data_IF_663698269889
#
_entry.id   IF_663698269889
#
_cell.length_a   1.000
_cell.length_b   1.000
_cell.length_c   1.000
_cell.angle_alpha   90.00
_cell.angle_beta   90.00
_cell.angle_gamma   90.00
#
_symmetry.space_group_name_H-M   'P 1'
#
loop_
_entity.id
_entity.type
_entity.pdbx_description
1 polymer ?
#
# COMPACT_ATOMS: atom_id res chain seq x y z
N UNK A 1 -8.71 9.28 6.19
CA UNK A 1 -8.22 8.44 5.42
C UNK A 1 -6.55 8.15 5.88
N UNK A 2 -6.60 8.23 7.62
CA UNK A 2 -5.36 7.85 7.94
C UNK A 2 -4.98 6.78 8.12
N UNK A 3 -6.23 5.71 8.12
CA UNK A 3 -6.57 4.33 8.47
C UNK A 3 -6.30 4.03 7.26
N UNK A 4 -6.53 4.29 6.49
CA UNK A 4 -6.94 3.40 4.97
C UNK A 4 -5.33 3.60 4.48
N UNK A 5 -4.16 5.22 4.90
CA UNK A 5 -2.97 4.85 4.55
C UNK A 5 -1.81 4.09 5.37
N UNK A 6 -2.70 3.67 6.64
CA UNK A 6 -2.53 2.86 7.54
C UNK A 6 -2.34 1.06 6.81
N UNK A 7 -3.60 0.95 6.55
CA UNK A 7 -4.04 -0.68 6.00
C UNK A 7 -2.95 -0.57 4.11
N UNK A 8 -3.16 0.45 3.86
CA UNK A 8 -2.49 0.19 2.13
C UNK A 8 -0.86 0.09 2.31
N UNK A 9 -0.52 0.81 3.52
CA UNK A 9 1.34 0.35 3.78
C UNK A 9 1.27 -1.42 4.29
N UNK A 10 0.18 -1.38 5.06
CA UNK A 10 0.67 -2.53 5.78
C UNK A 10 0.44 -4.06 4.42
N UNK A 11 -1.11 -3.85 3.58
CA UNK A 11 -1.02 -4.41 2.60
C UNK A 11 0.01 -4.45 1.83
N UNK A 12 0.84 -3.49 1.25
CA UNK A 12 2.22 -3.28 0.22
C UNK A 12 3.37 -3.99 0.98
N UNK A 13 3.42 -4.21 2.34
CA UNK A 13 4.45 -4.82 3.11
C UNK A 13 4.25 -6.11 2.81
N UNK A 14 3.51 -6.61 2.96
CA UNK A 14 2.98 -8.16 2.57
C UNK A 14 3.66 -8.93 1.47
N UNK A 15 3.63 -8.41 0.18
CA UNK A 15 4.46 -8.70 -0.63
C UNK A 15 6.40 -8.46 -0.87
N UNK A 16 7.02 -7.81 0.59
CA UNK A 16 7.91 -7.63 0.68
C UNK A 16 8.63 -8.52 1.72
N UNK A 17 7.89 -8.96 2.74
CA UNK A 17 8.38 -9.92 3.73
C UNK A 17 8.91 -11.16 3.11
N UNK A 18 10.34 -11.69 3.91
CA UNK A 18 11.01 -12.56 2.97
C UNK A 18 11.91 -12.66 1.99
N UNK A 19 11.54 -11.33 1.20
CA UNK A 19 12.46 -11.20 0.23
C UNK A 19 13.24 -10.08 0.29
N UNK A 20 12.49 -8.67 1.26
CA UNK A 20 13.26 -7.54 1.63
C UNK A 20 13.70 -7.69 3.16
N UNK A 21 14.82 -7.25 3.26
CA UNK A 21 15.25 -7.36 5.14
C UNK A 21 13.98 -6.55 5.47
N UNK A 22 13.72 -7.22 6.50
CA UNK A 22 12.65 -6.48 7.85
C UNK A 22 12.93 -5.06 8.33
N UNK A 23 14.19 -4.77 8.45
CA UNK A 23 14.06 -3.33 8.94
C UNK A 23 13.91 -2.32 7.41
N UNK A 24 14.67 -2.46 6.26
CA UNK A 24 13.88 -2.01 5.19
C UNK A 24 12.47 -1.80 4.75
N UNK A 25 12.06 -3.23 5.07
CA UNK A 25 10.49 -3.03 4.45
C UNK A 25 9.87 -1.98 5.99
N UNK A 26 9.84 -1.90 7.32
CA UNK A 26 9.81 -0.98 8.50
C UNK A 26 9.87 0.46 7.98
N UNK A 27 10.91 0.64 7.27
CA UNK A 27 11.55 1.68 7.18
C UNK A 27 10.70 2.29 5.76
N UNK A 28 10.31 1.71 4.76
CA UNK A 28 9.75 1.96 3.60
C UNK A 28 8.17 2.08 3.69
N UNK A 29 7.65 1.28 4.27
CA UNK A 29 6.28 1.58 5.42
C UNK A 29 6.52 3.14 5.89
N UNK A 30 6.99 3.16 6.74
CA UNK A 30 7.09 4.85 7.40
C UNK A 30 7.09 5.53 6.44
N UNK A 31 8.40 5.77 5.22
CA UNK A 31 8.36 6.71 4.27
C UNK A 31 7.37 6.49 3.58
N UNK A 32 6.78 5.87 3.58
CA UNK A 32 5.34 5.74 2.35
C UNK A 32 4.51 6.58 2.98
N UNK A 33 4.26 5.96 4.55
CA UNK A 33 2.61 6.57 4.72
C UNK A 33 2.78 7.96 5.59
N UNK A 34 4.09 8.69 5.69
CA UNK A 34 4.46 10.09 5.47
C UNK A 34 4.01 10.77 4.22
N UNK A 35 4.74 10.17 3.28
CA UNK A 35 4.18 10.77 2.19
C UNK A 35 3.05 10.83 1.15
N UNK A 36 2.02 9.66 1.25
CA UNK A 36 0.93 9.51 1.51
C UNK A 36 -0.01 10.19 2.66
N UNK A 37 -0.10 10.23 3.48
CA UNK A 37 -0.37 11.37 3.99
C UNK A 37 -0.46 12.75 3.52
N UNK A 38 1.08 13.18 3.39
CA UNK A 38 0.91 14.93 2.67
C UNK A 38 0.76 14.65 1.48
N UNK A 39 0.41 13.63 0.74
CA UNK A 39 0.29 14.19 -0.85
C UNK A 39 -1.30 14.25 -0.73
N UNK A 40 -2.53 13.35 0.18
CA UNK A 40 -3.40 13.45 0.21
C UNK A 40 -3.96 14.79 0.51
N UNK A 41 -3.30 15.35 1.77
CA UNK A 41 -3.54 16.43 2.96
C UNK A 41 -3.56 17.61 1.73
N UNK A 42 -2.67 17.85 0.72
CA UNK A 42 -2.21 18.66 -0.19
C UNK A 42 -3.22 18.70 -1.76
N UNK A 43 -4.00 17.40 -1.50
CA UNK A 43 -5.13 18.09 -2.49
C UNK A 43 -6.53 17.94 -1.75
N UNK A 44 -6.64 18.12 -0.65
CA UNK A 44 -7.50 18.57 -0.29
C UNK A 44 -9.00 18.33 -0.19
N UNK A 45 -9.45 17.72 -1.48
CA UNK A 45 -10.76 17.45 -1.94
C UNK A 45 -10.95 16.27 -2.76
N UNK A 46 -9.87 15.55 -2.78
CA UNK A 46 -9.72 14.00 -3.54
C UNK A 46 -10.78 13.02 -2.67
N UNK A 47 -11.93 12.58 -3.21
CA UNK A 47 -12.82 11.60 -2.61
C UNK A 47 -11.71 10.35 -2.90
N UNK A 48 -10.88 10.29 -3.65
CA UNK A 48 -10.19 9.33 -4.07
C UNK A 48 -8.80 9.29 -4.21
N UNK A 49 -8.10 8.58 -3.66
CA UNK A 49 -6.19 8.82 -4.04
C UNK A 49 -5.92 7.44 -4.41
N UNK A 50 -5.39 7.57 -6.12
CA UNK A 50 -5.02 6.28 -6.34
C UNK A 50 -3.48 6.48 -6.36
N UNK A 51 -2.77 5.31 -6.02
CA UNK A 51 -1.76 5.19 -5.95
C UNK A 51 -1.03 3.81 -6.91
N UNK A 52 -0.16 4.39 -7.75
CA UNK A 52 0.69 3.30 -9.05
C UNK A 52 1.90 2.83 -8.49
N UNK A 53 1.52 1.40 -8.14
CA UNK A 53 2.51 0.42 -8.25
C UNK A 53 2.70 0.06 -9.01
N UNK A 54 3.72 0.10 -9.66
CA UNK A 54 4.53 -1.03 -10.75
C UNK A 54 3.31 -1.04 -11.59
N UNK A 55 2.51 -0.50 -12.30
CA UNK A 55 1.60 -0.76 -13.20
C UNK A 55 2.10 0.31 -14.48
N UNK A 56 1.76 -0.72 -15.43
CA UNK A 56 2.37 -0.20 -16.81
C UNK A 56 3.79 -0.27 -16.73
N UNK A 57 4.63 -0.63 -15.68
CA UNK A 57 6.12 -0.17 -15.65
C UNK A 57 6.12 1.02 -15.14
N UNK A 58 5.14 1.36 -14.35
CA UNK A 58 5.11 3.16 -13.92
C UNK A 58 5.09 2.68 -12.72
N UNK A 59 5.66 3.48 -11.48
CA UNK A 59 5.24 3.89 -10.07
C UNK A 59 5.43 5.34 -9.96
N UNK A 60 4.43 5.68 -8.90
CA UNK A 60 4.19 6.99 -8.16
C UNK A 60 5.41 7.27 -7.66
N UNK A 61 5.88 8.69 -7.56
CA UNK A 61 6.60 9.12 -6.96
C UNK A 61 7.36 9.28 -5.41
N UNK A 62 5.53 9.02 -4.74
CA UNK A 62 5.88 8.45 -3.12
C UNK A 62 6.47 6.85 -3.19
N UNK A 63 6.32 6.03 -3.92
CA UNK A 63 6.94 4.97 -3.89
C UNK A 63 8.25 4.76 -4.29
N UNK A 64 8.47 5.42 -5.24
CA UNK A 64 10.07 5.55 -6.01
C UNK A 64 10.94 6.67 -4.05
N UNK A 65 10.32 7.72 -3.74
CA UNK A 65 11.01 8.60 -2.80
C UNK A 65 11.33 7.07 -1.13
N UNK A 66 9.66 6.52 -1.23
CA UNK A 66 9.66 5.98 -0.12
C UNK A 66 11.15 4.43 -0.23
N UNK A 67 11.33 4.00 -0.99
CA UNK A 67 11.91 2.90 -1.72
C UNK A 67 13.68 3.66 -1.63
N UNK A 68 13.80 4.88 -2.18
CA UNK A 68 14.57 5.73 -1.89
C UNK A 68 15.39 5.54 -0.44
N UNK A 69 14.65 6.90 0.36
CA UNK A 69 14.70 6.97 1.56
C UNK A 69 15.06 5.75 2.22
N UNK A 70 14.33 4.48 2.37
CA UNK A 70 14.52 3.03 2.83
C UNK A 70 15.45 2.15 2.34
N UNK A 71 16.86 2.52 1.44
CA UNK A 71 17.27 1.64 0.41
C UNK A 71 17.07 0.34 0.11
N UNK A 72 15.88 0.59 -0.47
CA UNK A 72 15.75 -0.79 -1.08
C UNK A 72 15.60 -0.06 -2.82
N UNK A 73 16.05 -1.28 -3.53
CA UNK A 73 16.14 -1.16 -4.70
C UNK A 73 14.55 -1.09 -5.31
N UNK A 74 14.57 -0.37 -6.82
CA UNK A 74 13.19 -0.27 -7.55
C UNK A 74 12.97 -1.72 -8.06
N UNK A 75 14.00 -2.08 -8.30
CA UNK A 75 14.27 -3.75 -9.03
C UNK A 75 13.83 -4.89 -8.55
N UNK A 76 13.90 -4.64 -6.63
CA UNK A 76 13.64 -5.63 -5.81
C UNK A 76 12.41 -5.32 -5.50
N UNK A 77 12.07 -3.86 -5.40
CA UNK A 77 10.37 -3.89 -5.16
C UNK A 77 9.37 -4.32 -6.37
N UNK A 78 9.70 -3.87 -7.43
CA UNK A 78 9.22 -4.65 -8.36
C UNK A 78 9.06 -6.04 -8.57
N UNK A 79 9.88 -7.15 -8.49
CA UNK A 79 10.26 -8.55 -8.18
C UNK A 79 9.11 -8.56 -7.38
N UNK A 80 9.05 -8.00 -6.05
CA UNK A 80 7.89 -8.39 -4.89
C UNK A 80 6.59 -7.88 -5.00
N UNK A 81 5.73 -7.03 -6.48
CA UNK A 81 5.02 -6.67 -7.02
C UNK A 81 4.85 -6.77 -8.25
N UNK A 82 5.03 -7.79 -8.48
CA UNK A 82 4.76 -7.85 -9.91
C UNK A 82 3.99 -8.08 -11.06
N UNK A 83 2.74 -7.47 -10.56
CA UNK A 83 1.41 -7.40 -11.54
C UNK A 83 0.57 -6.06 -11.42
N UNK A 84 1.43 -5.07 -11.79
CA UNK A 84 0.93 -3.69 -12.21
C UNK A 84 -0.45 -3.60 -11.02
N UNK A 85 0.13 -2.79 -9.79
CA UNK A 85 -0.91 -2.98 -8.87
C UNK A 85 -1.53 -1.19 -8.69
N UNK A 86 -2.47 -1.01 -8.85
CA UNK A 86 -3.28 0.20 -8.25
C UNK A 86 -4.17 0.10 -6.66
N UNK A 87 -3.55 0.78 -5.92
CA UNK A 87 -4.41 1.35 -4.51
C UNK A 87 -4.97 2.50 -4.48
N UNK A 88 -6.58 1.85 -4.64
CA UNK A 88 -7.52 3.23 -4.93
C UNK A 88 -7.93 3.19 -3.00
N UNK A 89 -7.20 4.44 -2.44
CA UNK A 89 -7.42 4.66 -1.16
C UNK A 89 -8.60 6.30 -1.12
N UNK A 90 -9.22 5.50 -0.37
CA UNK A 90 -11.32 6.20 -0.25
C UNK A 90 -11.16 6.37 1.08
N UNK A 91 -12.02 7.41 1.41
CA UNK A 91 -12.51 7.58 2.34
C UNK A 91 -13.69 6.40 3.65
N UNK A 92 -12.82 5.53 4.29
CA UNK A 92 -13.71 3.98 4.82
C UNK A 92 -13.07 3.23 4.01
N UNK A 93 -12.37 3.44 3.20
CA UNK A 93 -12.44 2.01 2.12
C UNK A 93 -11.01 1.89 1.25
N UNK A 94 -10.37 0.71 0.83
CA UNK A 94 -8.86 0.89 0.24
C UNK A 94 -9.22 -0.49 -0.55
N UNK A 95 -9.09 -0.19 -1.74
CA UNK A 95 -8.99 -1.78 -2.53
C UNK A 95 -7.68 -1.46 -3.60
N UNK A 96 -7.06 -3.02 -3.62
CA UNK A 96 -6.11 -3.54 -4.59
C UNK A 96 -6.63 -3.53 -6.22
N UNK A 97 -6.32 -3.12 -7.23
CA UNK A 97 -6.64 -3.40 -8.47
C UNK A 97 -5.14 -3.97 -9.25
N UNK A 98 -5.91 -5.34 -9.67
CA UNK A 98 -4.84 -5.26 -11.04
C UNK A 98 -5.73 -5.24 -12.09
N UNK A 99 -4.81 -5.92 -13.49
CA UNK A 99 -5.57 -6.20 -14.88
C UNK A 99 -6.45 -7.06 -14.29
N UNK A 100 -6.46 -8.56 -13.96
CA UNK A 100 -7.34 -9.36 -13.43
C UNK A 100 -8.25 -9.49 -12.61
N UNK A 101 -8.02 -8.78 -11.30
CA UNK A 101 -8.63 -8.98 -9.70
C UNK A 101 -8.87 -7.42 -9.38
N UNK A 102 -9.83 -7.22 -8.61
CA UNK A 102 -10.03 -6.13 -7.89
C UNK A 102 -10.10 -7.12 -6.34
N UNK A 103 -9.09 -6.44 -5.11
CA UNK A 103 -9.62 -6.95 -3.59
C UNK A 103 -10.05 -6.29 -2.62
N UNK A 104 -10.61 -6.22 -1.81
CA UNK A 104 -11.14 -5.09 -0.24
C UNK A 104 -9.94 -5.43 0.11
N UNK A 105 -9.16 -4.32 0.09
CA UNK A 105 -7.65 -4.32 1.39
C UNK A 105 -8.57 -3.94 2.72
N UNK A 106 -9.45 -3.07 2.89
CA UNK A 106 -9.85 -1.69 4.03
C UNK A 106 -11.85 -1.46 3.71
N UNK A 107 -12.35 -1.57 4.59
CA UNK A 107 -12.29 -2.85 6.21
C UNK A 107 -12.13 -4.01 5.37
N UNK A 108 -11.58 -4.74 6.32
CA UNK A 108 -11.39 -6.02 6.46
C UNK A 108 -12.52 -6.62 6.23
N UNK A 109 -12.87 -7.79 4.77
CA UNK A 109 -14.28 -8.51 5.48
C UNK A 109 -13.97 -9.03 6.79
N UNK A 110 -14.43 -9.21 7.68
CA UNK A 110 -15.25 -9.70 8.70
C UNK A 110 -15.31 -11.04 7.91
N UNK A 111 -14.31 -12.50 8.30
CA UNK A 111 -15.16 -13.41 7.96
C UNK A 111 -15.61 -13.72 9.24
N UNK A 112 -17.11 -14.65 9.10
CA UNK A 112 -17.82 -15.30 10.37
C UNK A 112 -17.64 -15.65 11.12
N UNK A 113 -16.15 -16.36 10.76
CA UNK A 113 -15.61 -17.34 11.92
C UNK A 113 -14.30 -16.64 12.80
N UNK A 114 -14.55 -15.25 13.01
CA UNK A 114 -13.44 -14.97 14.08
C UNK A 114 -14.68 -14.09 15.30
N UNK A 115 -15.96 -14.45 15.04
CA UNK A 115 -17.04 -14.01 16.09
C UNK A 115 -17.11 -15.40 17.06
N UNK A 116 -15.84 -16.00 17.26
CA UNK A 116 -15.65 -17.17 18.64
C UNK A 116 -14.78 -17.21 19.35
N UNK A 117 -14.22 -16.04 20.27
CA UNK A 117 -13.81 -16.34 21.31
C UNK A 117 -13.76 -15.26 21.80
N UNK A 118 -15.01 -15.10 22.93
CA UNK A 118 -14.89 -14.57 24.20
C UNK A 118 -14.58 -14.78 25.18
N UNK A 119 -13.36 -15.11 25.56
CA UNK A 119 -12.86 -15.87 26.96
C UNK A 119 -13.86 -15.79 28.46
#
# INVERSE_FOLDING_TARGET
MFLEVQETVRFLSTFMYGRIPRSRVKSFCAHLSSLLSEAIDEKKAVERFDLIVFADGQSDETIVQAARRAYVHLTELQECMNNGLIMEIMDGRVRALTPFSAQIVFPKSVNPMDCGKVS
#
